data_IF_970823708258
#
_entry.id   IF_970823708258
#
_cell.length_a   1.000
_cell.length_b   1.000
_cell.length_c   1.000
_cell.angle_alpha   90.00
_cell.angle_beta   90.00
_cell.angle_gamma   90.00
#
_symmetry.space_group_name_H-M   'P 1'
#
loop_
_entity.id
_entity.type
_entity.pdbx_description
1 polymer ?
#
# COMPACT_ATOMS: atom_id res chain seq x y z
N UNK A 1 14.61 -10.09 61.97
CA UNK A 1 15.56 -9.77 61.27
C UNK A 1 15.94 -10.31 59.71
N UNK A 2 16.04 -9.10 59.02
CA UNK A 2 15.79 -9.30 57.49
C UNK A 2 14.86 -10.27 56.69
N UNK A 3 14.14 -9.61 55.93
CA UNK A 3 13.60 -9.66 54.56
C UNK A 3 14.41 -9.63 53.76
N UNK A 4 14.76 -10.32 52.84
CA UNK A 4 15.29 -9.90 51.48
C UNK A 4 14.53 -10.03 50.29
N UNK A 5 14.22 -9.19 49.82
CA UNK A 5 12.71 -9.20 48.56
C UNK A 5 14.02 -8.71 47.19
N UNK A 6 14.13 -9.39 46.73
CA UNK A 6 14.74 -9.23 45.45
C UNK A 6 14.96 -10.14 44.00
N UNK A 7 14.07 -10.94 43.53
CA UNK A 7 13.96 -11.22 42.49
C UNK A 7 12.38 -10.88 42.01
N UNK A 8 11.90 -9.60 41.08
CA UNK A 8 11.41 -9.72 40.09
C UNK A 8 11.10 -11.14 39.15
N UNK A 9 9.81 -11.70 39.75
CA UNK A 9 9.30 -12.59 38.26
C UNK A 9 9.26 -12.09 37.09
N UNK A 10 9.56 -11.05 36.80
CA UNK A 10 9.13 -10.15 35.73
C UNK A 10 10.26 -10.42 34.29
N UNK A 11 10.55 -11.61 34.64
CA UNK A 11 11.13 -12.22 33.36
C UNK A 11 10.74 -12.84 32.74
N UNK A 12 9.16 -13.69 33.00
CA UNK A 12 8.52 -14.86 32.43
C UNK A 12 7.17 -13.91 32.25
N UNK A 13 7.13 -12.63 32.00
CA UNK A 13 5.29 -11.70 31.33
C UNK A 13 6.17 -11.06 30.08
N UNK A 14 6.44 -11.34 29.33
CA UNK A 14 6.67 -10.24 28.10
C UNK A 14 6.72 -11.24 26.94
N UNK A 15 6.12 -12.31 26.43
CA UNK A 15 5.96 -12.80 24.87
C UNK A 15 4.39 -12.96 24.77
N UNK A 16 3.35 -12.62 25.43
CA UNK A 16 2.25 -12.86 24.28
C UNK A 16 2.34 -12.76 23.46
N UNK A 17 3.07 -13.79 22.24
CA UNK A 17 2.80 -13.90 21.02
C UNK A 17 1.31 -13.79 20.66
N UNK A 18 1.26 -13.01 20.88
CA UNK A 18 -0.41 -12.67 20.32
C UNK A 18 -0.31 -13.45 18.54
N UNK A 19 -0.56 -14.23 18.04
CA UNK A 19 -0.90 -14.89 16.73
C UNK A 19 -1.12 -13.79 15.65
N UNK A 20 0.28 -13.32 15.09
CA UNK A 20 0.06 -12.73 14.44
C UNK A 20 -0.16 -13.30 13.09
N UNK A 21 -1.23 -12.56 12.61
CA UNK A 21 -2.02 -13.06 11.41
C UNK A 21 -1.12 -12.88 10.26
N UNK A 22 -0.97 -14.20 9.70
CA UNK A 22 0.08 -13.71 8.28
C UNK A 22 -0.29 -12.63 7.39
N UNK A 23 -1.38 -11.99 7.20
CA UNK A 23 -1.54 -10.83 6.72
C UNK A 23 -0.68 -9.58 7.41
N UNK A 24 -1.31 -9.75 8.78
CA UNK A 24 -0.11 -8.10 9.65
C UNK A 24 1.34 -8.18 9.53
N UNK A 25 1.81 -9.55 9.07
CA UNK A 25 3.15 -9.65 9.26
C UNK A 25 3.47 -9.15 8.14
N UNK A 26 2.84 -9.76 6.64
CA UNK A 26 3.09 -9.05 5.37
C UNK A 26 2.61 -7.42 5.77
N UNK A 27 2.15 -7.09 5.74
CA UNK A 27 1.59 -5.27 6.03
C UNK A 27 3.12 -5.05 6.59
N UNK A 28 3.17 -5.35 7.73
CA UNK A 28 3.79 -5.22 8.69
C UNK A 28 5.29 -4.70 7.92
N UNK A 29 5.78 -6.01 7.25
CA UNK A 29 6.76 -5.50 6.18
C UNK A 29 7.00 -4.99 5.47
N UNK A 30 6.11 -4.97 4.82
CA UNK A 30 5.55 -3.60 3.35
C UNK A 30 6.38 -2.27 4.13
N UNK A 31 5.08 -1.96 5.45
CA UNK A 31 5.37 -1.26 5.96
C UNK A 31 6.80 -0.34 6.10
N UNK A 32 8.02 -1.19 6.74
CA UNK A 32 9.10 -1.53 7.08
C UNK A 32 9.69 -1.09 6.32
N UNK A 33 9.67 -1.74 4.74
CA UNK A 33 10.32 -1.47 3.64
C UNK A 33 10.00 -0.51 3.18
N UNK A 34 8.93 -0.04 3.10
CA UNK A 34 8.82 1.80 2.98
C UNK A 34 9.43 2.86 3.83
N UNK A 35 9.29 2.32 4.68
CA UNK A 35 10.11 3.54 5.44
C UNK A 35 11.24 3.50 5.40
N UNK A 36 11.92 2.42 5.08
CA UNK A 36 13.57 2.37 5.00
C UNK A 36 13.83 3.13 3.74
N UNK A 37 13.74 2.68 2.36
CA UNK A 37 12.98 3.33 1.42
C UNK A 37 13.20 4.75 1.52
N UNK A 38 12.69 5.47 2.37
CA UNK A 38 12.33 6.85 2.34
C UNK A 38 12.54 7.64 3.40
N UNK A 39 12.87 6.75 4.88
CA UNK A 39 13.61 7.60 5.45
C UNK A 39 15.07 7.46 5.65
N UNK A 40 15.50 5.94 5.30
CA UNK A 40 16.92 5.76 5.63
C UNK A 40 17.77 5.88 3.92
N UNK A 41 17.02 5.72 3.30
CA UNK A 41 17.92 5.93 2.09
C UNK A 41 17.53 7.32 1.26
N UNK A 42 16.48 7.71 2.16
CA UNK A 42 16.51 9.62 1.38
C UNK A 42 15.86 9.26 0.06
N UNK A 43 14.85 8.62 -0.27
CA UNK A 43 14.57 8.41 -1.79
C UNK A 43 13.18 9.27 -1.22
N UNK A 44 12.47 10.25 -1.83
CA UNK A 44 11.61 11.34 -1.69
C UNK A 44 10.26 10.36 -2.48
N UNK A 45 9.49 10.28 -1.54
CA UNK A 45 8.46 9.21 -1.72
C UNK A 45 7.59 9.47 -2.75
N UNK A 46 7.52 10.97 -3.65
CA UNK A 46 7.06 10.99 -4.82
C UNK A 46 7.87 10.38 -6.21
N UNK A 47 9.10 9.61 -5.68
CA UNK A 47 9.58 9.16 -6.53
C UNK A 47 9.53 7.42 -6.56
N UNK A 48 8.90 6.86 -6.05
CA UNK A 48 8.76 5.51 -5.02
C UNK A 48 7.30 5.28 -5.85
N UNK A 49 7.33 4.12 -6.20
CA UNK A 49 5.92 3.13 -6.64
C UNK A 49 5.91 1.78 -6.45
N UNK A 50 4.73 1.89 -5.76
CA UNK A 50 4.55 0.50 -5.19
C UNK A 50 4.08 -0.65 -6.31
N UNK A 51 4.28 -1.44 -6.50
CA UNK A 51 4.14 -2.43 -7.05
C UNK A 51 3.92 -4.05 -6.71
N UNK A 52 2.43 -4.33 -6.63
CA UNK A 52 1.71 -5.46 -6.65
C UNK A 52 1.39 -6.35 -7.57
N UNK A 53 1.58 -7.64 -7.20
CA UNK A 53 0.73 -8.70 -8.45
C UNK A 53 -0.08 -9.69 -7.54
N UNK A 54 -1.21 -10.12 -7.64
CA UNK A 54 -2.37 -10.94 -7.44
C UNK A 54 -2.69 -10.34 -6.05
N UNK A 55 -2.51 -11.73 -5.18
CA UNK A 55 -2.04 -10.70 -3.22
C UNK A 55 -1.23 -10.19 -2.94
N UNK A 56 -0.21 -9.57 -3.49
CA UNK A 56 0.51 -8.08 -3.26
C UNK A 56 -0.41 -6.89 -3.99
N UNK A 57 -1.49 -7.21 -4.63
CA UNK A 57 -2.25 -5.51 -5.06
C UNK A 57 -2.98 -5.62 -3.70
N UNK A 58 -3.24 -5.72 -2.94
CA UNK A 58 -3.88 -5.63 -1.55
C UNK A 58 -2.92 -5.37 -0.78
N UNK A 59 -1.26 -5.41 -0.37
CA UNK A 59 -0.90 -5.22 -0.16
C UNK A 59 -0.03 -3.61 0.06
N UNK A 60 -0.20 -3.25 -1.38
CA UNK A 60 0.23 -2.47 -2.48
C UNK A 60 -0.68 -0.91 -1.75
N UNK A 61 -2.04 -1.20 -2.76
CA UNK A 61 -3.26 -0.81 -2.23
C UNK A 61 -3.14 0.01 -0.47
N UNK A 62 -3.15 -0.89 0.66
CA UNK A 62 -3.19 -0.19 1.98
C UNK A 62 -2.13 -0.27 1.95
N UNK A 63 -0.55 -0.42 1.79
CA UNK A 63 0.25 0.42 2.11
C UNK A 63 0.30 1.81 1.57
N UNK A 64 0.27 2.35 0.32
CA UNK A 64 -0.52 3.40 -0.07
C UNK A 64 -1.51 4.39 0.87
N UNK A 65 -2.27 3.50 0.95
CA UNK A 65 -3.35 4.57 1.78
C UNK A 65 -2.89 4.46 3.39
N UNK A 66 -1.96 3.76 4.14
CA UNK A 66 -1.19 4.19 5.45
C UNK A 66 -0.25 5.14 5.15
N UNK A 67 0.31 5.25 4.29
CA UNK A 67 1.40 6.04 3.77
C UNK A 67 0.88 7.57 3.75
N UNK A 68 0.10 7.44 2.77
CA UNK A 68 -0.88 8.78 3.12
C UNK A 68 -1.80 9.20 3.93
N UNK A 69 -2.36 8.63 4.66
CA UNK A 69 -3.09 8.43 6.10
C UNK A 69 -2.30 9.10 7.38
N UNK A 70 -1.69 8.20 7.76
CA UNK A 70 -0.13 7.97 9.03
C UNK A 70 -0.05 8.74 8.70
N UNK A 71 1.43 9.35 7.55
CA UNK A 71 2.58 9.73 7.41
C UNK A 71 2.48 10.82 6.50
N UNK A 72 1.17 11.41 5.68
CA UNK A 72 0.83 12.29 5.29
C UNK A 72 1.88 12.26 3.75
N UNK A 73 2.87 11.25 3.57
CA UNK A 73 3.70 10.56 2.19
C UNK A 73 2.50 10.24 1.10
N UNK A 74 2.80 11.20 -0.10
CA UNK A 74 2.38 10.96 -1.64
C UNK A 74 3.44 10.19 -2.36
N UNK A 75 2.95 8.87 -2.93
CA UNK A 75 3.99 7.88 -3.49
C UNK A 75 3.69 8.51 -4.39
N UNK A 76 4.28 7.92 -5.76
CA UNK A 76 4.55 8.27 -6.99
C UNK A 76 3.68 7.70 -7.65
N UNK A 77 3.16 6.64 -7.18
CA UNK A 77 2.51 6.07 -8.07
C UNK A 77 1.84 4.18 -7.46
N UNK A 78 0.84 4.00 -8.08
CA UNK A 78 0.87 2.26 -7.41
C UNK A 78 0.76 2.07 -8.53
N UNK A 79 0.95 0.53 -9.22
CA UNK A 79 0.91 -0.12 -10.15
C UNK A 79 0.23 -1.74 -9.73
N UNK A 80 -0.80 -2.22 -10.37
CA UNK A 80 -1.66 -3.39 -10.02
C UNK A 80 -1.90 -4.72 -11.12
N UNK A 81 -1.03 -5.79 -10.83
CA UNK A 81 -1.00 -6.35 -11.51
C UNK A 81 -1.94 -7.78 -11.43
N UNK A 82 -2.85 -8.12 -11.95
CA UNK A 82 -3.60 -9.21 -12.14
C UNK A 82 -4.37 -9.16 -10.49
N UNK A 83 -5.41 -7.56 -10.34
CA UNK A 83 -5.77 -7.20 -9.13
C UNK A 83 -7.28 -7.85 -8.65
N UNK A 84 -7.41 -8.63 -7.95
CA UNK A 84 -8.53 -8.78 -7.47
C UNK A 84 -9.58 -7.78 -6.80
N UNK A 85 -11.07 -7.74 -6.61
CA UNK A 85 -11.99 -7.31 -6.09
C UNK A 85 -11.63 -7.06 -4.25
N UNK A 86 -11.83 -8.20 -3.82
CA UNK A 86 -11.45 -8.66 -2.77
C UNK A 86 -11.28 -10.60 -2.51
N UNK A 87 -10.78 -10.85 -1.68
CA UNK A 87 -10.72 -12.25 -1.54
C UNK A 87 -12.00 -13.13 -1.29
N UNK A 88 -12.75 -12.21 -0.66
CA UNK A 88 -14.51 -12.63 -0.59
C UNK A 88 -15.46 -12.71 -2.32
N UNK A 89 -14.63 -11.95 -3.12
CA UNK A 89 -15.07 -11.50 -4.16
C UNK A 89 -14.21 -13.05 -5.34
N UNK A 90 -12.99 -13.15 -4.91
CA UNK A 90 -12.57 -14.51 -5.60
C UNK A 90 -13.24 -15.69 -5.39
N UNK A 91 -13.28 -15.59 -3.93
CA UNK A 91 -14.32 -17.06 -3.39
C UNK A 91 -15.64 -17.44 -3.61
N UNK A 92 -16.64 -16.02 -4.09
CA UNK A 92 -17.53 -16.29 -4.66
C UNK A 92 -17.70 -16.99 -5.93
N UNK A 93 -16.71 -16.16 -6.88
CA UNK A 93 -16.37 -16.71 -8.58
C UNK A 93 -15.94 -18.12 -8.60
N UNK A 94 -15.39 -18.43 -7.71
CA UNK A 94 -15.23 -20.67 -7.73
C UNK A 94 -15.99 -21.12 -7.16
N UNK A 95 -16.64 -20.62 -5.89
CA UNK A 95 -17.88 -21.37 -4.62
C UNK A 95 -18.94 -20.33 -4.69
N UNK A 96 -19.74 -21.53 -4.56
CA UNK A 96 -21.50 -20.71 -3.78
C UNK A 96 -21.20 -19.59 -3.20
N UNK A 97 -22.11 -18.58 -2.97
CA UNK A 97 -21.90 -16.99 -2.49
C UNK A 97 -21.89 -17.50 -0.88
N UNK A 98 -22.58 -18.43 -0.30
CA UNK A 98 -22.51 -18.75 1.20
C UNK A 98 -20.93 -19.41 1.67
N UNK A 99 -20.21 -19.67 0.87
CA UNK A 99 -19.07 -20.33 1.33
C UNK A 99 -17.84 -18.56 1.81
N UNK A 100 -18.58 -17.76 0.71
CA UNK A 100 -17.77 -17.12 0.79
C UNK A 100 -17.77 -15.63 2.17
N UNK A 101 -18.90 -15.77 2.89
CA UNK A 101 -19.61 -15.21 4.44
C UNK A 101 -18.74 -16.04 5.77
N UNK A 102 -18.11 -17.07 5.35
CA UNK A 102 -17.29 -17.67 6.27
C UNK A 102 -15.76 -17.32 6.39
N UNK A 103 -15.39 -16.24 5.11
CA UNK A 103 -13.94 -16.31 4.76
C UNK A 103 -13.70 -14.62 5.50
N UNK A 104 -12.49 -14.17 6.32
CA UNK A 104 -12.69 -13.07 7.37
C UNK A 104 -12.51 -12.00 5.80
N UNK A 105 -12.72 -10.74 5.77
CA UNK A 105 -12.60 -9.69 5.01
C UNK A 105 -10.62 -9.15 5.09
N UNK A 106 -10.55 -10.30 4.48
CA UNK A 106 -8.61 -9.49 4.39
C UNK A 106 -8.62 -8.61 2.71
N UNK A 107 -7.66 -7.75 2.58
CA UNK A 107 -7.45 -7.26 1.58
C UNK A 107 -8.70 -6.85 0.50
N UNK A 108 -9.11 -6.39 0.81
CA UNK A 108 -10.64 -5.59 -0.07
C UNK A 108 -10.14 -4.61 -0.97
N UNK A 109 -9.67 -4.42 -1.85
CA UNK A 109 -9.10 -3.67 -3.00
C UNK A 109 -9.76 -2.32 -3.50
N UNK A 110 -11.00 -3.09 -3.66
CA UNK A 110 -12.36 -1.91 -3.96
C UNK A 110 -12.69 -1.26 -3.12
N UNK A 111 -12.99 -1.88 -1.45
CA UNK A 111 -12.89 -0.54 -0.30
C UNK A 111 -11.80 0.29 -0.45
N UNK A 112 -10.24 -0.10 -0.23
CA UNK A 112 -9.07 0.63 0.06
C UNK A 112 -9.48 1.46 -1.19
N UNK A 113 -9.26 1.29 -2.33
CA UNK A 113 -9.42 1.95 -3.50
C UNK A 113 -10.36 3.15 -3.30
N UNK A 114 -11.68 2.73 -3.04
CA UNK A 114 -12.71 3.65 -2.42
C UNK A 114 -11.95 5.00 -1.36
N UNK A 115 -11.65 4.29 -0.51
CA UNK A 115 -11.04 5.28 0.31
C UNK A 115 -9.86 6.35 -0.16
N UNK A 116 -8.86 5.69 -0.52
CA UNK A 116 -7.52 6.60 -1.55
C UNK A 116 -8.57 7.02 -2.59
N UNK A 117 -9.36 7.24 -2.97
CA UNK A 117 -10.05 8.13 -3.95
C UNK A 117 -10.91 9.33 -3.49
N UNK A 118 -11.42 8.82 -2.28
CA UNK A 118 -12.94 9.53 -1.69
C UNK A 118 -11.64 11.05 -1.03
N UNK A 119 -12.30 11.96 -1.63
CA UNK A 119 -11.90 13.44 -1.21
C UNK A 119 -12.76 13.51 0.48
N UNK A 120 -11.85 13.88 1.00
CA UNK A 120 -12.33 14.71 2.50
C UNK A 120 -12.63 16.20 2.08
N UNK A 121 -13.93 16.64 1.83
CA UNK A 121 -14.79 17.69 2.20
C UNK A 121 -13.61 18.75 3.04
N UNK A 122 -13.79 18.50 4.65
CA UNK A 122 -13.46 19.33 5.87
C UNK A 122 -12.51 19.35 6.37
N UNK A 123 -11.55 18.23 5.09
CA UNK A 123 -10.07 18.45 5.59
C UNK A 123 -9.43 19.24 5.33
N UNK A 124 -8.69 20.22 6.82
CA UNK A 124 -7.45 21.21 6.60
C UNK A 124 -6.32 21.01 5.82
N UNK A 125 -6.44 19.41 5.56
CA UNK A 125 -5.56 18.64 5.20
C UNK A 125 -6.21 18.19 3.61
N UNK A 126 -4.35 18.62 2.39
CA UNK A 126 -5.52 18.60 1.19
C UNK A 126 -4.23 16.89 0.51
N UNK A 127 -5.58 16.21 0.15
CA UNK A 127 -5.51 14.61 -0.08
C UNK A 127 -5.33 14.30 -1.46
N UNK A 128 -3.64 14.30 -1.99
CA UNK A 128 -3.84 13.98 -3.29
C UNK A 128 -3.91 12.80 -3.78
N UNK A 129 -4.66 12.75 -4.90
CA UNK A 129 -4.57 11.32 -5.70
C UNK A 129 -3.54 10.62 -6.23
N UNK A 130 -3.36 9.11 -5.71
CA UNK A 130 -2.32 8.77 -6.00
C UNK A 130 -2.51 7.97 -7.38
N UNK A 131 -1.40 8.16 -8.49
CA UNK A 131 -1.61 7.68 -9.92
C UNK A 131 -1.69 5.93 -9.64
N UNK A 132 -2.47 5.59 -10.58
CA UNK A 132 -2.67 4.27 -10.67
C UNK A 132 -2.76 3.43 -12.17
N UNK A 133 -1.74 2.29 -11.66
CA UNK A 133 -1.82 1.78 -12.96
C UNK A 133 -2.21 0.22 -12.71
N UNK A 134 -3.51 -0.26 -13.65
CA UNK A 134 -4.14 -1.66 -13.51
C UNK A 134 -3.32 -2.42 -14.96
N UNK A 135 -2.68 -3.62 -14.47
CA UNK A 135 -2.80 -4.55 -15.38
C UNK A 135 -3.36 -5.57 -15.33
N UNK A 136 -3.82 -6.32 -16.33
CA UNK A 136 -4.72 -7.75 -16.49
C UNK A 136 -4.17 -8.49 -17.66
N UNK A 137 -4.59 -9.72 -17.40
CA UNK A 137 -4.22 -10.43 -18.61
C UNK A 137 -5.70 -10.80 -18.93
N UNK A 138 -6.60 -10.84 -20.11
CA UNK A 138 -7.52 -11.38 -20.60
C UNK A 138 -8.14 -12.87 -20.40
N UNK A 139 -6.98 -13.52 -20.34
CA UNK A 139 -6.99 -14.89 -19.92
C UNK A 139 -6.67 -15.57 -18.68
N UNK A 140 -6.38 -14.80 -17.86
CA UNK A 140 -6.27 -14.92 -16.65
C UNK A 140 -7.27 -15.71 -16.01
N UNK A 141 -7.16 -17.08 -15.77
CA UNK A 141 -8.24 -17.97 -15.14
C UNK A 141 -8.23 -17.89 -13.55
N UNK A 142 -7.52 -17.25 -12.70
CA UNK A 142 -7.20 -17.38 -11.38
C UNK A 142 -7.94 -16.55 -11.39
N UNK A 143 -7.88 -14.95 -11.47
CA UNK A 143 -8.46 -13.64 -10.96
C UNK A 143 -8.73 -13.12 -12.53
N UNK A 144 -10.18 -13.21 -12.60
CA UNK A 144 -11.31 -13.18 -13.77
C UNK A 144 -10.74 -11.66 -14.15
N UNK A 145 -10.32 -11.19 -15.41
CA UNK A 145 -10.51 -9.95 -15.93
C UNK A 145 -11.31 -8.86 -15.70
N UNK A 146 -12.40 -9.87 -15.30
CA UNK A 146 -13.56 -8.52 -14.77
C UNK A 146 -13.27 -7.70 -13.44
N UNK A 147 -12.01 -8.16 -12.57
CA UNK A 147 -11.60 -7.64 -11.21
C UNK A 147 -11.18 -6.20 -11.75
N UNK A 148 -9.81 -6.64 -12.74
CA UNK A 148 -9.09 -5.01 -13.34
C UNK A 148 -10.06 -4.14 -13.48
N UNK A 149 -11.08 -4.62 -14.84
CA UNK A 149 -12.19 -3.37 -15.06
C UNK A 149 -12.93 -3.07 -13.73
N UNK A 150 -13.36 -3.74 -12.40
CA UNK A 150 -13.60 -3.47 -11.55
C UNK A 150 -13.47 -1.87 -10.97
N UNK A 151 -12.38 -2.30 -11.03
CA UNK A 151 -11.39 -1.09 -10.33
C UNK A 151 -10.98 0.17 -10.69
N UNK A 152 -11.09 -0.61 -11.94
CA UNK A 152 -10.53 0.69 -13.34
C UNK A 152 -11.99 1.73 -12.84
N UNK A 153 -13.05 1.02 -13.44
CA UNK A 153 -14.52 2.02 -13.33
C UNK A 153 -14.80 2.28 -12.49
N UNK A 154 -14.58 1.72 -11.38
CA UNK A 154 -14.67 2.46 -10.10
C UNK A 154 -13.94 3.70 -9.83
N UNK A 155 -12.05 3.69 -10.28
CA UNK A 155 -11.26 4.73 -9.85
C UNK A 155 -12.03 6.18 -10.96
N UNK A 156 -12.70 5.70 -11.91
CA UNK A 156 -12.88 6.38 -13.14
C UNK A 156 -14.26 7.05 -12.69
N UNK A 157 -15.12 6.68 -11.76
CA UNK A 157 -16.31 6.52 -11.75
C UNK A 157 -16.32 7.63 -10.18
N UNK A 158 -15.09 7.38 -9.41
CA UNK A 158 -14.90 8.53 -8.15
C UNK A 158 -14.03 9.74 -9.03
N UNK A 159 -14.06 9.68 -10.23
CA UNK A 159 -13.05 11.16 -10.35
C UNK A 159 -11.47 11.35 -10.59
N UNK A 160 -11.35 9.97 -10.56
CA UNK A 160 -9.87 9.80 -10.35
C UNK A 160 -8.91 10.08 -11.64
N UNK A 161 -7.96 11.15 -11.28
CA UNK A 161 -7.43 12.25 -12.52
C UNK A 161 -6.45 11.10 -13.04
N UNK A 162 -5.69 10.20 -12.36
CA UNK A 162 -4.48 9.58 -12.97
C UNK A 162 -4.87 8.18 -12.54
N UNK A 163 -5.72 7.76 -13.04
CA UNK A 163 -6.17 6.06 -13.31
C UNK A 163 -5.59 6.04 -14.89
N UNK A 164 -4.92 4.61 -14.89
CA UNK A 164 -5.00 3.95 -16.41
C UNK A 164 -5.21 2.42 -16.02
N UNK A 165 -5.19 2.21 -17.33
CA UNK A 165 -5.45 0.10 -17.24
C UNK A 165 -4.65 -0.37 -18.39
N UNK A 166 -4.31 -1.06 -18.49
CA UNK A 166 -4.22 -2.40 -19.66
C UNK A 166 -3.92 -3.42 -19.47
N UNK A 167 -4.87 -4.37 -20.84
CA UNK A 167 -5.82 -5.42 -20.43
C UNK A 167 -5.29 -6.35 -21.57
N UNK A 168 -4.26 -6.97 -21.11
CA UNK A 168 -2.96 -8.16 -22.35
C UNK A 168 -4.01 -8.82 -22.99
N UNK A 169 -4.14 -8.63 -24.44
CA UNK A 169 -4.97 -9.82 -25.04
C UNK A 169 -4.57 -12.01 -24.37
N UNK A 170 -3.69 -11.95 -25.12
CA UNK A 170 -2.68 -13.18 -24.52
C UNK A 170 -2.40 -13.61 -22.78
N UNK A 171 -2.49 -12.73 -22.34
CA UNK A 171 -1.69 -12.94 -21.17
C UNK A 171 -2.52 -13.80 -20.30
N UNK A 172 -2.07 -14.18 -19.23
CA UNK A 172 -2.76 -15.50 -18.04
C UNK A 172 -2.39 -15.11 -16.56
N UNK A 173 -2.62 -15.78 -15.84
CA UNK A 173 -2.42 -14.97 -14.81
C UNK A 173 -0.72 -15.22 -14.31
N UNK A 174 -0.16 -16.15 -15.00
CA UNK A 174 1.41 -16.70 -15.03
C UNK A 174 2.42 -16.19 -16.50
N UNK A 175 1.57 -16.25 -17.21
CA UNK A 175 1.67 -15.93 -18.40
C UNK A 175 2.05 -14.51 -19.20
N UNK A 176 2.90 -13.43 -19.75
CA UNK A 176 3.22 -12.26 -20.10
C UNK A 176 4.03 -12.32 -21.29
N UNK A 177 3.69 -11.08 -21.79
CA UNK A 177 4.77 -10.59 -22.90
C UNK A 177 5.84 -9.15 -22.03
N UNK A 178 6.61 -9.91 -21.12
CA UNK A 178 7.30 -8.97 -20.43
C UNK A 178 7.67 -7.34 -20.81
N UNK A 179 8.27 -7.27 -22.06
CA UNK A 179 8.32 -6.38 -22.71
C UNK A 179 6.56 -5.23 -23.11
N UNK A 180 5.79 -6.13 -24.06
CA UNK A 180 4.75 -5.33 -24.31
C UNK A 180 3.65 -5.44 -23.15
N UNK A 181 3.63 -6.63 -22.19
CA UNK A 181 2.03 -6.36 -21.01
C UNK A 181 2.97 -5.29 -19.96
N UNK A 182 4.08 -5.63 -19.82
CA UNK A 182 3.93 -4.60 -18.35
C UNK A 182 5.59 -3.74 -18.47
N UNK A 183 6.57 -3.91 -19.00
CA UNK A 183 7.25 -2.98 -19.07
C UNK A 183 7.25 -1.89 -19.56
N UNK A 184 6.23 -1.96 -21.10
CA UNK A 184 6.44 -0.88 -21.84
C UNK A 184 4.99 0.08 -21.16
N UNK A 185 3.76 -0.60 -20.53
CA UNK A 185 2.98 0.23 -19.55
C UNK A 185 3.29 0.76 -18.38
N UNK A 186 4.23 0.19 -17.89
CA UNK A 186 4.47 0.32 -16.53
C UNK A 186 5.84 1.97 -16.41
N UNK A 187 6.79 1.86 -17.65
CA UNK A 187 7.61 2.80 -18.21
C UNK A 187 6.94 4.05 -18.52
N UNK A 188 5.71 4.03 -19.24
CA UNK A 188 5.05 4.81 -19.76
C UNK A 188 4.29 5.91 -18.77
N UNK A 189 3.91 4.60 -17.78
CA UNK A 189 3.47 5.46 -16.15
C UNK A 189 4.21 6.37 -15.49
N UNK A 190 5.37 5.39 -15.34
CA UNK A 190 6.35 6.25 -14.63
C UNK A 190 6.59 7.12 -15.27
N UNK A 191 6.93 7.63 -16.52
CA UNK A 191 7.69 8.76 -17.27
C UNK A 191 6.47 10.19 -16.83
N UNK A 192 5.28 9.78 -17.47
CA UNK A 192 3.68 10.64 -16.81
C UNK A 192 4.12 10.88 -15.60
N UNK A 193 3.53 10.00 -14.39
CA UNK A 193 3.51 10.46 -13.04
C UNK A 193 4.77 10.72 -12.51
N UNK A 194 5.71 10.03 -12.77
CA UNK A 194 6.87 10.31 -11.40
C UNK A 194 7.98 11.08 -12.23
N UNK A 195 8.57 11.07 -13.39
CA UNK A 195 9.64 11.99 -14.32
C UNK A 195 8.95 13.67 -14.44
N UNK A 196 7.47 13.35 -15.12
CA UNK A 196 7.22 14.48 -16.03
C UNK A 196 5.99 14.95 -14.97
N UNK A 197 5.97 14.60 -13.59
CA UNK A 197 4.96 15.46 -12.70
C UNK A 197 4.88 16.60 -12.87
N UNK A 198 3.42 17.15 -13.23
CA UNK A 198 3.11 18.69 -13.39
C UNK A 198 3.60 19.82 -12.67
N UNK A 199 4.36 20.71 -12.31
CA UNK A 199 5.23 22.22 -11.72
C UNK A 199 4.10 22.13 -10.78
N UNK A 200 2.85 22.30 -10.50
CA UNK A 200 1.82 22.42 -10.07
C UNK A 200 1.54 21.80 -8.26
N UNK A 201 1.99 20.36 -8.40
CA UNK A 201 2.35 19.52 -7.17
C UNK A 201 3.71 19.20 -7.05
N UNK A 202 4.56 19.80 -7.69
CA UNK A 202 6.18 19.71 -7.24
C UNK A 202 7.09 20.90 -6.07
N UNK A 203 6.07 21.99 -6.04
CA UNK A 203 6.17 22.55 -4.62
C UNK A 203 5.76 22.21 -3.60
N UNK A 204 5.30 20.96 -3.38
CA UNK A 204 4.81 20.51 -2.19
C UNK A 204 4.98 19.34 -1.37
N UNK A 205 6.31 18.84 -1.97
CA UNK A 205 6.94 17.10 -1.99
C UNK A 205 8.31 17.69 -2.05
N UNK A 206 9.25 18.61 -1.43
CA UNK A 206 10.36 17.98 -1.74
C UNK A 206 10.97 17.32 -0.40
N UNK A 207 11.78 16.98 -0.04
CA UNK A 207 12.46 15.88 0.87
C UNK A 207 12.02 16.74 2.41
N UNK A 208 11.98 17.73 2.21
CA UNK A 208 11.78 18.85 3.66
C UNK A 208 10.01 18.84 4.17
N UNK A 209 9.25 18.42 3.15
CA UNK A 209 7.85 18.28 3.68
C UNK A 209 7.36 17.22 3.58
N UNK A 210 8.35 15.79 3.75
CA UNK A 210 8.19 14.60 4.03
C UNK A 210 8.93 14.59 5.74
N UNK A 211 9.52 15.44 6.43
CA UNK A 211 9.77 15.36 7.30
C UNK A 211 8.88 16.11 8.67
N UNK A 212 8.33 15.35 9.50
CA UNK A 212 8.20 15.11 10.39
C UNK A 212 8.19 16.23 11.19
N UNK A 213 7.82 17.01 11.82
CA UNK A 213 8.46 18.87 12.31
C UNK A 213 8.70 18.48 13.64
N UNK A 214 10.33 17.97 14.29
CA UNK A 214 10.98 17.37 15.16
C UNK A 214 12.00 18.31 15.32
N UNK A 215 12.25 19.07 16.35
CA UNK A 215 13.44 19.62 16.48
C UNK A 215 14.90 19.31 16.36
N UNK A 216 15.84 18.74 15.35
CA UNK A 216 16.62 18.29 14.90
C UNK A 216 17.89 18.73 16.10
N UNK A 217 18.19 17.44 17.18
CA UNK A 217 19.78 17.51 18.14
C UNK A 217 20.37 16.25 17.44
N UNK A 218 22.28 16.95 17.07
CA UNK A 218 23.07 16.12 16.40
C UNK A 218 23.52 14.74 16.98
N UNK A 219 23.52 13.93 16.35
CA UNK A 219 24.30 12.97 16.93
C UNK A 219 23.80 11.42 16.34
N UNK A 220 24.35 10.53 16.12
CA UNK A 220 23.66 8.89 15.29
C UNK A 220 23.44 8.21 16.78
N UNK A 221 22.74 7.30 16.32
CA UNK A 221 22.22 6.37 15.54
C UNK A 221 20.25 6.45 15.44
N UNK A 222 19.94 7.51 14.88
CA UNK A 222 18.55 7.92 14.77
C UNK A 222 17.36 7.45 14.09
N UNK A 223 17.84 6.59 13.00
CA UNK A 223 17.52 5.99 11.88
C UNK A 223 16.21 4.71 12.46
N UNK A 224 17.19 4.18 13.27
CA UNK A 224 16.01 2.89 13.71
C UNK A 224 15.09 3.26 14.79
N UNK A 225 15.41 4.24 15.55
CA UNK A 225 14.12 4.99 15.80
C UNK A 225 13.12 5.04 15.48
N UNK A 226 12.99 6.36 14.01
CA UNK A 226 11.95 6.94 13.47
C UNK A 226 11.77 5.51 12.56
N UNK A 227 11.99 4.28 12.11
CA UNK A 227 11.62 3.48 11.85
C UNK A 227 11.01 2.64 12.85
N UNK A 228 11.11 2.48 14.21
CA UNK A 228 10.75 2.11 15.15
C UNK A 228 9.27 2.93 15.23
N UNK A 229 9.25 4.52 15.58
CA UNK A 229 8.21 5.00 15.71
C UNK A 229 7.37 5.17 14.44
N UNK A 230 7.42 5.10 13.50
CA UNK A 230 6.73 4.84 12.24
C UNK A 230 6.00 3.89 12.45
N UNK A 231 6.29 2.65 12.69
CA UNK A 231 5.65 1.03 12.80
C UNK A 231 4.81 1.27 13.63
N UNK A 232 5.16 1.71 15.17
CA UNK A 232 4.43 1.82 16.79
C UNK A 232 3.62 2.71 15.86
N UNK A 233 3.59 3.75 15.11
CA UNK A 233 2.66 4.88 14.98
C UNK A 233 1.10 3.85 14.01
N UNK A 234 2.02 2.95 13.09
CA UNK A 234 0.68 2.42 12.51
C UNK A 234 0.36 0.95 13.08
N UNK A 235 1.03 0.18 13.90
CA UNK A 235 0.57 -0.79 15.08
C UNK A 235 -0.60 -0.60 15.99
N UNK A 236 -0.65 1.13 16.37
CA UNK A 236 -1.36 1.25 17.58
C UNK A 236 -2.51 1.70 16.52
N UNK A 237 -3.05 1.92 15.31
CA UNK A 237 -4.01 2.37 14.82
C UNK A 237 -4.87 1.01 13.90
N UNK A 238 -3.91 -0.33 13.80
CA UNK A 238 -4.16 -1.52 13.19
C UNK A 238 -5.20 -2.63 14.46
N UNK A 239 -5.05 -2.31 15.67
CA UNK A 239 -5.57 -2.71 16.62
C UNK A 239 -7.01 -2.25 16.97
#
# INVERSE_FOLDING_TARGET
>A
CAQDASCPTACCEAEAQAEETTVDGIDRAAIHALAYVITTRGIPCSQVVLFGRSLGTGTALRLAKVAQETWHWTVGGVVLQCPYISIKQIVTDYACAATSFLIPTYYDNLATLRQLCTQVPDAETFKPFVPLLILHGERDEIIWPYHGRALYKEALRLGHPSVEAAFAPEATHNWWNLCEDIICPTSQFIKKHVIQRPNALQGQTTAATCRPSYPCQSGTPQTAGKILQLVREVNGEIL
#
